data_IF_591135555485
#
_entry.id   IF_591135555485
#
_cell.length_a   1.000
_cell.length_b   1.000
_cell.length_c   1.000
_cell.angle_alpha   90.00
_cell.angle_beta   90.00
_cell.angle_gamma   90.00
#
_symmetry.space_group_name_H-M   'P 1'
#
loop_
_entity.id
_entity.type
_entity.pdbx_description
1 polymer ?
#
# COMPACT_ATOMS: atom_id res chain seq x y z
N UNK A 1 23.06 -6.39 -21.56
CA UNK A 1 22.74 -6.08 -20.24
C UNK A 1 23.47 -5.96 -18.91
N UNK A 2 22.98 -5.41 -17.95
CA UNK A 2 23.97 -6.01 -16.63
C UNK A 2 23.56 -7.11 -16.02
N UNK A 3 24.21 -8.73 -15.96
CA UNK A 3 23.78 -9.29 -15.35
C UNK A 3 24.37 -9.46 -13.90
N UNK A 4 23.00 -10.10 -13.38
CA UNK A 4 23.26 -10.33 -11.70
C UNK A 4 22.69 -11.67 -11.62
N UNK A 5 23.74 -12.64 -11.06
CA UNK A 5 22.99 -13.93 -10.43
C UNK A 5 22.69 -14.18 -9.28
N UNK A 6 21.30 -14.97 -9.29
CA UNK A 6 20.69 -15.36 -7.79
C UNK A 6 20.70 -16.27 -7.74
N UNK A 7 20.81 -17.00 -6.21
CA UNK A 7 20.38 -18.68 -5.69
C UNK A 7 19.04 -18.26 -5.55
N UNK A 8 18.19 -19.13 -6.00
CA UNK A 8 16.68 -18.97 -5.78
C UNK A 8 16.42 -20.40 -4.66
N UNK A 9 15.79 -20.53 -3.94
CA UNK A 9 14.73 -21.82 -3.61
C UNK A 9 14.39 -22.73 -4.52
N UNK A 10 14.43 -24.17 -4.35
CA UNK A 10 13.44 -25.17 -5.26
C UNK A 10 12.01 -24.44 -5.40
N UNK A 11 11.55 -24.10 -4.51
CA UNK A 11 9.84 -23.78 -5.25
C UNK A 11 9.60 -22.20 -5.51
N UNK A 12 10.79 -21.70 -5.53
CA UNK A 12 10.83 -20.07 -6.35
C UNK A 12 11.29 -20.52 -7.68
N UNK A 13 12.18 -21.97 -8.39
CA UNK A 13 12.18 -22.43 -9.36
C UNK A 13 11.10 -22.81 -9.78
N UNK A 14 10.88 -23.65 -9.41
CA UNK A 14 9.32 -24.29 -10.29
C UNK A 14 8.62 -23.23 -10.33
N UNK A 15 8.07 -22.34 -9.50
CA UNK A 15 7.44 -21.50 -9.87
C UNK A 15 7.61 -20.34 -10.90
N UNK A 16 8.96 -20.28 -11.19
CA UNK A 16 9.40 -19.42 -12.07
C UNK A 16 9.44 -20.35 -13.71
N UNK A 17 9.62 -21.71 -13.80
CA UNK A 17 9.05 -22.51 -14.60
C UNK A 17 7.62 -22.62 -14.94
N UNK A 18 6.89 -22.94 -13.99
CA UNK A 18 5.62 -23.02 -14.20
C UNK A 18 5.00 -21.36 -14.95
N UNK A 19 5.23 -20.27 -14.49
CA UNK A 19 4.91 -19.20 -15.48
C UNK A 19 5.53 -19.26 -16.68
N UNK A 20 6.59 -19.25 -16.79
CA UNK A 20 7.30 -19.74 -18.27
C UNK A 20 6.18 -20.68 -19.11
N UNK A 21 6.05 -21.72 -18.60
CA UNK A 21 5.37 -22.79 -19.22
C UNK A 21 3.57 -22.66 -19.42
N UNK A 22 3.00 -21.49 -19.27
CA UNK A 22 1.93 -20.86 -18.98
C UNK A 22 2.19 -20.33 -21.02
N UNK A 23 3.24 -19.87 -20.87
CA UNK A 23 3.57 -18.88 -22.29
C UNK A 23 3.48 -17.31 -22.03
N UNK A 24 3.28 -17.04 -20.75
CA UNK A 24 2.95 -15.71 -20.88
C UNK A 24 4.41 -15.09 -20.60
N UNK A 25 5.28 -15.34 -20.45
CA UNK A 25 6.72 -15.59 -19.90
C UNK A 25 7.64 -16.32 -21.10
N UNK A 26 8.72 -15.51 -21.71
CA UNK A 26 9.92 -16.62 -22.48
C UNK A 26 11.05 -16.91 -21.85
N UNK A 27 11.59 -15.94 -20.85
CA UNK A 27 12.56 -16.25 -20.04
C UNK A 27 12.29 -16.34 -18.30
N UNK A 28 13.51 -16.85 -17.42
CA UNK A 28 13.12 -16.40 -16.21
C UNK A 28 14.05 -14.97 -15.45
N UNK A 29 13.80 -14.26 -16.20
CA UNK A 29 15.15 -12.90 -16.48
C UNK A 29 13.50 -12.02 -16.62
N UNK A 30 12.16 -12.32 -17.24
CA UNK A 30 10.94 -11.59 -17.45
C UNK A 30 10.00 -11.65 -16.46
N UNK A 31 10.29 -13.04 -15.68
CA UNK A 31 9.34 -13.32 -14.41
C UNK A 31 9.95 -12.74 -13.46
N UNK A 32 11.17 -12.85 -13.18
CA UNK A 32 11.92 -12.15 -12.00
C UNK A 32 12.02 -10.47 -11.96
N UNK A 33 12.01 -9.84 -13.06
CA UNK A 33 11.46 -8.46 -13.77
C UNK A 33 10.65 -8.02 -13.32
N UNK A 34 9.57 -8.24 -13.40
CA UNK A 34 8.48 -8.26 -13.39
C UNK A 34 7.51 -8.46 -11.89
N UNK A 35 8.22 -9.66 -11.68
CA UNK A 35 8.06 -9.99 -9.53
C UNK A 35 8.54 -8.34 -8.97
N UNK A 36 10.25 -8.54 -9.25
CA UNK A 36 10.73 -6.86 -8.53
C UNK A 36 9.91 -5.32 -9.22
N UNK A 37 9.46 -5.43 -10.22
CA UNK A 37 8.73 -4.27 -10.39
C UNK A 37 7.48 -4.27 -9.56
N UNK A 38 6.85 -5.31 -9.21
CA UNK A 38 5.68 -5.23 -8.07
C UNK A 38 6.41 -5.23 -7.08
N UNK A 39 6.85 -5.85 -6.87
CA UNK A 39 7.81 -5.71 -5.15
C UNK A 39 8.08 -4.39 -5.14
N UNK A 40 8.25 -3.57 -5.85
CA UNK A 40 8.94 -1.98 -5.90
C UNK A 40 7.79 -1.20 -5.78
N UNK A 41 6.39 -2.31 -6.56
CA UNK A 41 5.07 -0.69 -6.09
C UNK A 41 4.88 -0.94 -5.44
N UNK A 42 5.12 -2.27 -4.46
CA UNK A 42 4.01 -2.53 -3.79
C UNK A 42 4.87 -1.32 -1.97
N UNK A 43 5.99 -1.89 -2.12
CA UNK A 43 6.85 -0.99 -1.21
C UNK A 43 6.50 0.63 -0.97
N UNK A 44 6.64 1.00 -2.60
CA UNK A 44 6.42 2.89 -2.92
C UNK A 44 5.34 3.07 -2.15
N UNK A 45 4.09 1.83 -2.65
CA UNK A 45 2.31 2.52 -1.83
C UNK A 45 2.62 2.03 -0.47
N UNK A 46 3.65 1.41 0.22
CA UNK A 46 3.29 1.04 1.60
C UNK A 46 4.17 2.42 2.49
N UNK A 47 5.06 2.84 2.01
CA UNK A 47 5.91 3.74 2.52
C UNK A 47 5.27 4.95 2.34
N UNK A 48 4.39 5.41 1.14
CA UNK A 48 3.67 6.92 1.06
C UNK A 48 2.32 6.61 2.24
N UNK A 49 1.37 5.44 2.39
CA UNK A 49 0.71 4.94 2.97
C UNK A 49 1.30 5.34 4.73
N UNK A 50 2.19 4.95 5.02
CA UNK A 50 3.40 5.15 6.44
C UNK A 50 3.40 6.40 6.43
N UNK A 51 4.02 7.44 5.56
CA UNK A 51 4.26 8.65 5.64
C UNK A 51 2.55 8.98 5.95
N UNK A 52 1.69 9.52 5.49
CA UNK A 52 0.45 10.07 5.43
C UNK A 52 -0.28 9.20 6.90
N UNK A 53 0.01 8.00 7.44
CA UNK A 53 -0.59 8.56 8.92
C UNK A 53 0.57 8.75 9.71
N UNK A 54 2.02 8.72 9.64
CA UNK A 54 2.67 9.74 10.90
C UNK A 54 2.46 10.90 10.58
N UNK A 55 1.94 11.31 9.14
CA UNK A 55 1.86 13.09 9.34
C UNK A 55 0.61 12.88 10.03
N UNK A 56 -1.00 12.17 9.95
CA UNK A 56 -2.13 12.73 10.42
C UNK A 56 -1.87 12.32 12.00
N UNK A 57 -1.58 11.23 12.49
CA UNK A 57 -0.88 11.11 13.94
C UNK A 57 -0.39 12.15 14.43
N UNK A 58 0.60 12.78 13.97
CA UNK A 58 1.46 13.71 14.65
C UNK A 58 0.64 15.16 14.68
N UNK A 59 -0.43 15.22 13.27
CA UNK A 59 -1.19 16.58 13.87
C UNK A 59 -2.19 16.22 14.99
N UNK A 60 -2.79 15.05 15.24
CA UNK A 60 -3.98 14.81 16.06
C UNK A 60 -3.05 15.05 17.32
N UNK A 61 -1.68 14.34 17.57
CA UNK A 61 -1.45 14.60 18.70
C UNK A 61 -0.78 15.50 19.14
N UNK A 62 -0.53 16.81 18.30
CA UNK A 62 0.27 18.51 18.98
C UNK A 62 -1.08 18.86 19.26
N UNK A 63 -2.27 18.41 18.54
CA UNK A 63 -3.76 19.34 18.86
C UNK A 63 -3.97 18.75 20.23
N UNK A 64 -4.24 17.15 21.04
CA UNK A 64 -3.98 16.86 21.78
C UNK A 64 -3.45 17.44 23.13
N UNK A 65 -1.98 17.66 23.18
CA UNK A 65 -0.95 17.76 23.18
C UNK A 65 -1.72 19.60 23.66
N UNK A 66 -2.24 20.36 22.78
CA UNK A 66 -2.40 21.67 22.54
C UNK A 66 -3.78 21.86 23.48
N UNK A 67 -4.65 20.64 24.01
CA UNK A 67 -5.80 20.26 24.57
C UNK A 67 -7.00 20.76 23.60
N UNK A 68 -6.74 20.73 22.30
CA UNK A 68 -8.21 20.53 21.32
C UNK A 68 -9.11 19.64 20.92
N UNK A 69 -9.41 18.90 22.01
CA UNK A 69 -10.55 17.43 21.86
C UNK A 69 -11.67 17.92 21.69
N UNK A 70 -12.44 17.36 20.64
CA UNK A 70 -13.67 17.90 20.39
C UNK A 70 -14.48 17.10 21.72
N UNK A 71 -15.42 17.78 21.73
CA UNK A 71 -16.70 17.48 22.82
C UNK A 71 -17.68 16.28 22.46
N UNK A 72 -17.70 16.51 20.87
CA UNK A 72 -18.94 15.59 19.58
C UNK A 72 -18.67 14.09 20.19
N UNK A 73 -19.70 13.69 20.47
CA UNK A 73 -20.27 12.32 21.25
C UNK A 73 -19.68 11.74 19.65
N UNK A 74 -19.91 10.30 19.27
CA UNK A 74 -19.84 9.16 17.91
C UNK A 74 -21.28 9.59 17.51
N UNK A 75 -21.95 10.40 18.44
CA UNK A 75 -24.20 10.00 17.72
C UNK A 75 -23.72 11.41 17.30
N UNK A 76 -23.21 12.83 18.10
CA UNK A 76 -23.08 13.95 17.04
C UNK A 76 -22.41 14.29 15.58
N UNK A 77 -21.71 12.99 16.13
CA UNK A 77 -20.97 13.44 14.52
C UNK A 77 -21.10 12.61 13.66
N UNK A 78 -22.16 11.30 13.65
CA UNK A 78 -23.06 10.05 13.04
C UNK A 78 -24.09 11.44 12.32
N UNK A 79 -24.78 12.26 13.25
CA UNK A 79 -25.90 13.08 12.82
C UNK A 79 -25.47 14.31 12.08
N UNK A 80 -24.29 14.94 12.31
CA UNK A 80 -23.75 15.50 10.97
C UNK A 80 -23.49 14.90 9.81
N UNK A 81 -22.88 13.63 9.88
CA UNK A 81 -23.02 13.38 8.02
C UNK A 81 -24.25 13.37 7.32
N UNK A 82 -25.13 12.76 8.29
CA UNK A 82 -26.68 12.36 7.23
C UNK A 82 -26.86 13.75 7.06
N UNK A 83 -26.60 14.79 7.64
CA UNK A 83 -27.00 16.39 7.72
C UNK A 83 -26.36 16.87 6.38
N UNK A 84 -24.84 16.47 6.24
CA UNK A 84 -23.83 17.30 4.98
C UNK A 84 -23.94 16.16 3.71
N UNK A 85 -24.89 14.82 3.79
CA UNK A 85 -25.15 14.07 2.41
C UNK A 85 -26.44 14.42 2.35
N UNK A 86 -26.95 15.21 2.78
CA UNK A 86 -28.03 16.13 2.49
C UNK A 86 -28.01 17.88 1.56
N UNK A 87 -27.22 17.69 0.72
CA UNK A 87 -27.27 18.80 -0.14
C UNK A 87 -28.40 19.03 -0.95
N UNK A 88 -29.12 20.15 -1.14
CA UNK A 88 -30.46 20.17 -2.13
C UNK A 88 -29.52 20.14 -3.46
N UNK A 89 -29.57 19.80 -4.55
CA UNK A 89 -29.33 19.84 -5.71
C UNK A 89 -30.36 20.95 -6.48
#
# INVERSE_FOLDING_TARGET
MPTMNVSLSNEFIEFVEGEIATGEYGTASEVVRDALRLLRRQRAAHEEKLAILRREITIGWDEADAGQFSDKSVLDIDAELDREGQIPG
#
